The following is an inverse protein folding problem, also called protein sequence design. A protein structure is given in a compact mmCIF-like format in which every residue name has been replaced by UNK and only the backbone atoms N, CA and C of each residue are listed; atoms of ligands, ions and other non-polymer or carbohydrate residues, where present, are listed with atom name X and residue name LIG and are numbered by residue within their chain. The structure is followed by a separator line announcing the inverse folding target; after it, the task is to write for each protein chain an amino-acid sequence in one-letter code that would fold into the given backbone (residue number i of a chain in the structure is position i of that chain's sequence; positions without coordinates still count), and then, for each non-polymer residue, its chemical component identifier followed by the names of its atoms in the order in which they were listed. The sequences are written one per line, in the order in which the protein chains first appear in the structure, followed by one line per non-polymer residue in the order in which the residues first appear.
data_IF_706171414249
#
_entry.id   IF_706171414249
#
_cell.length_a   1.000
_cell.length_b   1.000
_cell.length_c   1.000
_cell.angle_alpha   90.00
_cell.angle_beta   90.00
_cell.angle_gamma   90.00
#
_symmetry.space_group_name_H-M   'P 1'
#
loop_
_entity.id
_entity.type
_entity.pdbx_description
1 polymer ?
#
# COMPACT_ATOMS: atom_id res chain seq x y z
N UNK A 1 -0.95 -21.45 35.79
CA UNK A 1 -0.53 -20.91 34.20
C UNK A 1 -2.44 -21.10 33.29
N UNK A 2 -2.71 -20.05 33.39
CA UNK A 2 -4.12 -20.43 32.66
C UNK A 2 -4.23 -20.11 30.84
N UNK A 3 -4.77 -21.19 30.60
CA UNK A 3 -4.59 -21.90 28.95
C UNK A 3 -4.69 -20.59 27.88
N UNK A 4 -4.87 -19.33 28.30
CA UNK A 4 -4.74 -18.30 27.99
C UNK A 4 -3.37 -17.63 27.60
N UNK A 5 -2.60 -17.69 29.36
CA UNK A 5 -1.15 -17.17 28.86
C UNK A 5 -0.34 -18.58 27.92
N UNK A 6 -0.83 -19.45 28.23
CA UNK A 6 0.12 -20.37 27.43
C UNK A 6 -0.11 -20.33 26.18
N UNK A 7 -1.38 -20.27 25.44
CA UNK A 7 -1.65 -19.55 23.87
C UNK A 7 -0.81 -18.24 23.79
N UNK A 8 -0.72 -17.09 24.66
CA UNK A 8 0.28 -16.20 24.31
C UNK A 8 1.60 -16.24 24.67
N UNK A 9 2.34 -17.18 25.15
CA UNK A 9 3.78 -17.29 25.27
C UNK A 9 3.98 -18.81 24.09
N UNK A 10 2.85 -19.51 23.66
CA UNK A 10 3.04 -20.18 22.62
C UNK A 10 3.35 -19.31 21.02
N UNK A 11 2.20 -18.47 20.89
CA UNK A 11 2.32 -17.07 20.31
C UNK A 11 3.48 -16.12 20.21
N UNK A 12 4.02 -15.78 21.12
CA UNK A 12 5.36 -15.18 21.31
C UNK A 12 6.59 -15.74 20.98
N UNK A 13 6.70 -17.24 21.47
CA UNK A 13 7.86 -18.08 21.08
C UNK A 13 7.95 -18.30 19.78
N UNK A 14 7.03 -18.79 19.17
CA UNK A 14 6.44 -19.04 17.64
C UNK A 14 6.52 -17.53 16.80
N UNK A 15 6.66 -16.27 17.47
CA UNK A 15 6.31 -15.10 16.59
C UNK A 15 5.26 -14.90 15.34
N UNK A 16 3.99 -15.88 15.60
CA UNK A 16 2.95 -16.04 14.83
C UNK A 16 2.30 -14.81 14.53
N UNK A 17 1.61 -13.98 15.53
CA UNK A 17 1.49 -12.56 15.84
C UNK A 17 1.65 -11.30 14.79
N UNK A 18 3.53 -11.27 15.10
CA UNK A 18 3.90 -10.43 14.28
C UNK A 18 4.08 -10.53 12.88
N UNK A 19 4.16 -12.23 12.78
CA UNK A 19 4.21 -12.73 10.38
C UNK A 19 3.09 -11.92 10.15
N UNK A 20 1.93 -12.34 10.53
CA UNK A 20 0.66 -11.83 10.03
C UNK A 20 0.67 -10.13 9.98
N UNK A 21 0.87 -9.25 10.49
CA UNK A 21 1.47 -8.23 10.60
C UNK A 21 2.62 -7.25 9.68
N UNK A 22 3.74 -8.19 9.80
CA UNK A 22 4.90 -8.36 8.85
C UNK A 22 4.70 -8.36 7.50
N UNK A 23 3.80 -9.49 7.16
CA UNK A 23 3.32 -9.83 5.74
C UNK A 23 2.51 -8.83 4.98
N UNK A 24 1.27 -7.96 5.67
CA UNK A 24 0.40 -7.67 5.53
C UNK A 24 0.78 -5.83 5.75
N UNK A 25 2.13 -5.49 6.33
CA UNK A 25 3.06 -4.36 5.87
C UNK A 25 3.70 -4.56 4.78
N UNK A 26 4.47 -5.56 4.83
CA UNK A 26 5.16 -6.03 3.62
C UNK A 26 4.23 -5.71 2.35
N UNK A 27 2.97 -6.66 2.12
CA UNK A 27 2.03 -5.90 0.86
C UNK A 27 1.89 -4.91 0.33
N UNK A 28 1.39 -4.09 1.72
CA UNK A 28 1.23 -2.83 1.49
C UNK A 28 2.27 -1.87 0.78
N UNK A 29 3.71 -1.93 1.12
CA UNK A 29 4.68 -1.19 0.82
C UNK A 29 4.93 -2.04 -0.68
N UNK A 30 4.58 -2.77 -1.05
CA UNK A 30 5.01 -3.49 -2.13
C UNK A 30 3.91 -2.69 -3.11
N UNK A 31 2.57 -2.56 -2.80
CA UNK A 31 2.11 -2.25 -3.78
C UNK A 31 2.06 -0.36 -3.51
N UNK A 32 2.25 0.52 -2.54
CA UNK A 32 2.71 1.55 -2.83
C UNK A 32 4.21 1.66 -3.56
N UNK A 33 4.99 0.72 -3.55
CA UNK A 33 6.21 0.79 -4.62
C UNK A 33 5.53 0.83 -5.99
N UNK A 34 4.29 0.12 -6.29
CA UNK A 34 3.50 -0.12 -7.62
C UNK A 34 3.12 1.17 -8.21
N UNK A 35 2.64 1.34 -6.80
CA UNK A 35 1.27 3.14 -7.57
C UNK A 35 2.34 4.22 -7.48
N UNK A 36 3.35 4.06 -6.66
CA UNK A 36 4.52 5.52 -6.67
C UNK A 36 4.91 5.46 -8.56
N UNK A 37 5.36 4.07 -8.46
CA UNK A 37 6.19 4.15 -10.50
C UNK A 37 4.90 3.96 -11.17
N UNK A 38 3.59 3.90 -10.90
CA UNK A 38 2.86 3.63 -11.95
C UNK A 38 2.25 5.52 -12.05
N UNK A 39 2.37 6.37 -10.99
CA UNK A 39 2.10 7.45 -10.52
C UNK A 39 3.37 8.30 -11.84
N UNK A 40 4.64 8.18 -11.42
CA UNK A 40 4.81 8.58 -11.92
C UNK A 40 5.47 8.40 -13.54
N UNK A 41 5.04 7.08 -14.36
CA UNK A 41 4.52 6.44 -15.60
C UNK A 41 3.62 7.53 -15.91
N UNK A 42 2.70 7.66 -15.77
CA UNK A 42 1.87 8.99 -15.74
C UNK A 42 1.39 10.31 -15.91
N UNK A 43 2.50 10.54 -15.49
CA UNK A 43 3.30 11.88 -15.10
C UNK A 43 4.07 12.01 -16.75
N UNK A 44 4.86 11.02 -16.74
CA UNK A 44 5.55 11.08 -17.94
C UNK A 44 4.82 11.27 -19.20
N UNK A 45 3.76 10.16 -18.97
CA UNK A 45 2.68 10.33 -20.27
C UNK A 45 1.98 11.43 -20.31
N UNK A 46 1.74 12.82 -19.39
CA UNK A 46 0.70 13.62 -19.52
C UNK A 46 1.69 14.59 -20.02
N UNK A 47 2.95 14.63 -20.24
CA UNK A 47 4.04 15.75 -20.85
C UNK A 47 4.11 15.45 -22.09
N UNK A 48 3.90 14.51 -22.60
CA UNK A 48 3.89 14.03 -24.35
C UNK A 48 2.84 15.20 -25.22
N UNK A 49 3.33 15.88 -25.53
CA UNK A 49 2.38 16.86 -26.46
C UNK A 49 1.30 15.74 -27.67
N UNK A 50 1.23 14.93 -27.61
CA UNK A 50 0.88 13.98 -28.90
C UNK A 50 -0.39 13.03 -27.90
N UNK A 51 -1.12 13.26 -26.88
CA UNK A 51 -1.80 12.95 -26.47
C UNK A 51 -3.15 13.31 -26.81
N UNK A 52 -3.90 12.59 -27.40
CA UNK A 52 -5.39 12.96 -27.28
C UNK A 52 -5.89 13.78 -25.59
N UNK A 53 -7.10 14.68 -25.90
CA UNK A 53 -7.75 15.47 -24.99
C UNK A 53 -8.50 14.19 -24.38
N UNK A 54 -8.67 13.31 -25.04
CA UNK A 54 -9.54 11.90 -24.05
C UNK A 54 -8.74 11.16 -23.19
N UNK A 55 -7.62 11.02 -23.59
CA UNK A 55 -6.33 10.22 -23.00
C UNK A 55 -6.29 10.78 -22.12
N UNK A 56 -5.71 12.21 -22.33
CA UNK A 56 -5.97 12.92 -21.32
C UNK A 56 -6.15 13.22 -19.81
N UNK A 57 -7.66 13.21 -20.45
CA UNK A 57 -8.63 12.54 -19.07
C UNK A 57 -8.53 11.62 -18.37
N UNK A 58 -8.35 10.43 -19.07
CA UNK A 58 -8.56 9.66 -18.51
C UNK A 58 -7.57 9.10 -17.15
N UNK A 59 -6.17 9.66 -17.97
CA UNK A 59 -4.71 10.02 -17.33
C UNK A 59 -5.31 10.40 -16.06
N UNK A 60 -5.68 11.71 -16.34
CA UNK A 60 -5.86 12.87 -14.62
C UNK A 60 -6.59 12.06 -13.69
N UNK A 61 -7.83 11.39 -14.39
CA UNK A 61 -8.38 10.38 -13.50
C UNK A 61 -7.91 9.31 -13.08
N UNK A 62 -7.41 8.58 -14.08
CA UNK A 62 -5.85 7.42 -13.05
C UNK A 62 -5.14 8.17 -11.91
N UNK A 63 -4.87 9.31 -11.73
CA UNK A 63 -3.81 9.98 -11.14
C UNK A 63 -4.42 10.13 -9.85
N UNK A 64 -5.94 11.01 -9.87
CA UNK A 64 -6.34 11.22 -9.21
C UNK A 64 -6.58 9.22 -8.17
N UNK A 65 -7.74 8.57 -8.49
CA UNK A 65 -7.55 7.23 -8.06
C UNK A 65 -6.06 7.23 -7.17
N UNK A 66 -4.70 6.66 -8.00
CA UNK A 66 -3.76 6.45 -7.35
C UNK A 66 -3.44 7.16 -6.06
N UNK A 67 -3.54 8.57 -5.99
CA UNK A 67 -3.53 9.46 -5.28
C UNK A 67 -3.77 9.08 -4.08
N UNK A 68 -5.59 8.80 -4.10
CA UNK A 68 -6.69 8.14 -3.17
C UNK A 68 -5.67 6.78 -2.76
N UNK A 69 -5.13 5.86 -3.07
CA UNK A 69 -4.84 4.34 -3.10
C UNK A 69 -3.64 5.00 -2.43
N UNK A 70 -2.97 5.70 -2.22
CA UNK A 70 -1.57 6.02 -1.54
C UNK A 70 -1.93 6.70 -0.63
N UNK A 71 -2.69 7.50 -0.27
CA UNK A 71 -3.05 7.94 0.87
C UNK A 71 -3.58 7.05 2.12
N UNK A 72 -4.50 6.17 1.79
CA UNK A 72 -4.84 5.42 2.28
C UNK A 72 -4.10 4.02 2.43
N UNK A 73 -3.12 4.04 1.79
CA UNK A 73 -2.16 2.78 1.68
C UNK A 73 -1.44 3.60 3.12
N UNK A 74 -0.89 4.72 3.26
CA UNK A 74 0.12 5.43 4.14
C UNK A 74 -0.67 5.18 5.16
N UNK A 75 -1.91 5.95 5.77
CA UNK A 75 -2.78 5.85 6.78
C UNK A 75 -3.08 4.30 7.38
N UNK A 76 -2.84 3.14 6.73
CA UNK A 76 -3.03 1.81 6.94
C UNK A 76 -1.59 1.13 7.54
N UNK A 77 -0.70 1.47 7.06
CA UNK A 77 0.92 1.46 7.59
C UNK A 77 1.31 2.00 8.62
N UNK A 78 0.41 3.55 8.86
CA UNK A 78 0.77 4.00 10.26
C UNK A 78 0.38 3.24 11.29
N UNK A 79 -0.86 2.91 10.78
CA UNK A 79 -1.95 1.93 11.81
C UNK A 79 -1.38 0.97 12.64
N UNK A 80 -0.45 0.37 11.00
CA UNK A 80 0.21 -1.20 11.33
C UNK A 80 1.53 -0.85 12.23
N UNK A 81 1.88 0.10 12.80
CA UNK A 81 2.96 0.84 13.34
C UNK A 81 2.90 1.23 14.54
N UNK A 82 1.87 1.71 14.82
CA UNK A 82 1.46 2.02 16.22
C UNK A 82 0.73 0.89 16.97
#
# INVERSE_FOLDING_TARGET
MGMKKFVESVKELLDIDDVKKKNKKRAIRNLLKKLIIRKEDIRLKLENKKISKKEKKFLLEELDIIDVHIEKGEKIIKKLNS
#
